data_IF_762224295899
#
_entry.id   IF_762224295899
#
_cell.length_a   1.000
_cell.length_b   1.000
_cell.length_c   1.000
_cell.angle_alpha   90.00
_cell.angle_beta   90.00
_cell.angle_gamma   90.00
#
_symmetry.space_group_name_H-M   'P 1'
#
loop_
_entity.id
_entity.type
_entity.pdbx_description
1 polymer ?
#
# COMPACT_ATOMS: atom_id res chain seq x y z
N UNK A 1 3.65 19.14 -14.03
CA UNK A 1 3.81 17.82 -14.47
C UNK A 1 5.08 17.03 -13.55
N UNK A 2 4.59 16.15 -12.48
CA UNK A 2 5.87 15.45 -12.18
C UNK A 2 6.54 14.86 -13.33
N UNK A 3 8.24 14.66 -12.86
CA UNK A 3 8.93 14.19 -13.37
C UNK A 3 9.15 12.65 -12.89
N UNK A 4 8.32 11.86 -11.62
CA UNK A 4 8.58 10.33 -11.30
C UNK A 4 7.40 9.72 -11.51
N UNK A 5 7.03 8.82 -11.92
CA UNK A 5 6.14 7.89 -12.00
C UNK A 5 5.01 7.94 -10.28
N UNK A 6 3.40 8.12 -10.73
CA UNK A 6 2.69 8.23 -9.57
C UNK A 6 1.98 6.84 -9.54
N UNK A 7 1.68 6.44 -8.95
CA UNK A 7 0.18 5.51 -8.90
C UNK A 7 -0.55 5.94 -7.72
N UNK A 8 -1.74 5.87 -8.35
CA UNK A 8 -2.85 6.14 -7.34
C UNK A 8 -3.65 5.14 -6.83
N UNK A 9 -3.86 5.62 -5.68
CA UNK A 9 -5.13 4.90 -4.64
C UNK A 9 -5.98 4.84 -4.62
N UNK A 10 -6.80 3.56 -5.05
CA UNK A 10 -8.00 3.32 -5.61
C UNK A 10 -8.40 2.44 -4.31
N UNK A 11 -9.43 3.22 -3.36
CA UNK A 11 -10.27 2.78 -2.71
C UNK A 11 -11.32 3.96 -2.04
N UNK A 12 -12.16 3.00 -1.92
CA UNK A 12 -13.27 4.24 -2.11
C UNK A 12 -13.63 4.75 -0.56
N UNK A 13 -13.41 4.06 0.30
CA UNK A 13 -13.64 4.03 1.73
C UNK A 13 -12.70 3.53 2.64
N UNK A 14 -12.39 4.38 4.17
CA UNK A 14 -11.59 3.55 5.25
C UNK A 14 -12.96 2.07 5.26
N UNK A 15 -12.10 1.41 6.34
CA UNK A 15 -12.34 -0.12 7.31
C UNK A 15 -11.81 -0.83 6.45
N UNK A 16 -12.42 -2.44 6.23
CA UNK A 16 -12.40 -3.21 5.47
C UNK A 16 -11.85 -3.13 3.95
N UNK A 17 -11.65 -4.51 3.45
CA UNK A 17 -11.20 -4.49 1.91
C UNK A 17 -12.23 -5.31 1.15
N UNK A 18 -13.36 -5.89 1.98
CA UNK A 18 -14.64 -5.90 0.96
C UNK A 18 -15.81 -5.08 0.77
N UNK A 19 -15.69 -4.80 -0.55
CA UNK A 19 -16.91 -4.06 -1.41
C UNK A 19 -18.24 -4.89 -2.04
N UNK A 20 -18.89 -3.86 -1.82
CA UNK A 20 -19.89 -4.29 -2.47
C UNK A 20 -20.31 -4.09 -4.05
N UNK A 21 -20.85 -4.22 -4.87
CA UNK A 21 -21.03 -4.35 -6.53
C UNK A 21 -21.09 -2.80 -6.76
N UNK A 22 -21.13 -1.64 -6.06
CA UNK A 22 -21.17 -0.21 -6.54
C UNK A 22 -19.72 0.28 -5.91
N UNK A 23 -19.39 -0.37 -4.85
CA UNK A 23 -18.36 0.26 -4.45
C UNK A 23 -16.75 -0.33 -5.91
N UNK A 24 -16.86 -1.12 -6.30
CA UNK A 24 -16.50 -2.05 -7.14
C UNK A 24 -16.36 -1.15 -8.56
N UNK A 25 -17.56 -0.98 -9.21
CA UNK A 25 -18.12 0.02 -9.75
C UNK A 25 -17.24 1.68 -9.80
N UNK A 26 -17.43 2.07 -8.47
CA UNK A 26 -16.71 3.18 -8.45
C UNK A 26 -15.38 3.20 -9.12
N UNK A 27 -14.48 1.90 -7.80
CA UNK A 27 -12.78 1.76 -8.29
C UNK A 27 -13.13 1.62 -9.81
N UNK A 28 -13.99 0.69 -10.66
CA UNK A 28 -13.52 0.49 -12.09
C UNK A 28 -13.28 1.93 -12.82
N UNK A 29 -14.25 3.13 -12.15
CA UNK A 29 -14.68 4.04 -13.02
C UNK A 29 -13.03 4.87 -12.86
N UNK A 30 -12.79 4.71 -10.98
CA UNK A 30 -11.23 5.61 -10.98
C UNK A 30 -10.29 5.12 -12.08
N UNK A 31 -10.41 3.98 -11.69
CA UNK A 31 -9.20 3.10 -12.61
C UNK A 31 -9.44 3.47 -14.41
N UNK A 32 -10.18 3.92 -14.26
CA UNK A 32 -10.46 4.20 -16.11
C UNK A 32 -10.21 5.72 -16.45
N UNK A 33 -10.56 6.14 -15.30
CA UNK A 33 -9.75 8.15 -15.39
C UNK A 33 -8.19 7.65 -14.60
N UNK A 34 -7.69 6.67 -14.10
CA UNK A 34 -6.00 6.98 -13.78
C UNK A 34 -5.76 6.15 -15.92
N UNK A 35 -6.14 5.81 -16.12
CA UNK A 35 -5.61 5.47 -17.65
C UNK A 35 -5.63 6.38 -18.15
N UNK A 36 -7.52 6.93 -18.98
CA UNK A 36 -7.53 8.53 -19.37
C UNK A 36 -6.55 9.75 -19.28
N UNK A 37 -5.94 9.87 -18.05
CA UNK A 37 -5.18 10.60 -17.42
C UNK A 37 -3.52 10.38 -18.00
N UNK A 38 -3.42 9.36 -18.04
CA UNK A 38 -2.09 8.72 -18.88
C UNK A 38 -1.11 8.73 -17.17
N UNK A 39 -1.75 8.39 -15.86
CA UNK A 39 -0.62 7.91 -14.43
C UNK A 39 -0.12 6.76 -15.02
N UNK A 40 1.02 6.39 -14.26
CA UNK A 40 1.83 5.18 -14.39
C UNK A 40 1.57 3.75 -13.13
N UNK A 41 0.26 3.74 -12.83
CA UNK A 41 -0.13 3.08 -11.91
C UNK A 41 -1.31 3.26 -10.96
N UNK A 42 -1.63 1.80 -10.48
CA UNK A 42 -2.59 2.21 -9.26
C UNK A 42 -2.58 1.28 -8.44
N UNK A 43 -2.57 1.46 -7.37
CA UNK A 43 -2.72 0.71 -6.11
C UNK A 43 -4.06 0.13 -6.11
N UNK A 44 -4.62 -0.88 -4.99
CA UNK A 44 -5.67 -1.49 -4.73
C UNK A 44 -5.76 -2.67 -4.15
N UNK A 45 -6.84 -3.25 -3.70
CA UNK A 45 -6.57 -4.71 -3.43
C UNK A 45 -8.38 -5.51 -3.29
N UNK A 46 -8.78 -6.39 -3.21
CA UNK A 46 -10.23 -6.84 -2.91
C UNK A 46 -9.50 -8.13 -2.05
N UNK A 47 -10.53 -8.51 -0.95
CA UNK A 47 -10.72 -9.63 -0.35
C UNK A 47 -12.36 -10.02 -0.01
N UNK A 48 -12.18 -11.32 0.55
CA UNK A 48 -13.30 -11.80 0.40
C UNK A 48 -13.64 -11.25 1.91
N UNK A 49 -15.13 -11.72 2.65
CA UNK A 49 -15.11 -11.85 4.12
C UNK A 49 -14.47 -12.90 5.08
N UNK A 50 -14.22 -13.52 4.49
CA UNK A 50 -13.05 -14.85 5.41
C UNK A 50 -11.74 -14.04 5.26
N UNK A 51 -11.60 -12.91 4.57
CA UNK A 51 -10.30 -12.69 4.40
C UNK A 51 -9.59 -13.37 3.20
N UNK A 52 -9.91 -14.33 2.97
CA UNK A 52 -8.79 -14.72 1.58
C UNK A 52 -9.05 -13.87 0.44
N UNK A 53 -7.94 -13.96 -0.74
CA UNK A 53 -8.34 -13.06 -2.07
C UNK A 53 -9.37 -13.35 -2.81
N UNK A 54 -10.11 -12.18 -2.75
CA UNK A 54 -11.29 -11.87 -3.92
C UNK A 54 -10.64 -11.97 -5.51
N UNK A 55 -10.08 -13.01 -6.08
CA UNK A 55 -9.47 -13.41 -6.84
C UNK A 55 -10.27 -12.46 -8.53
N UNK A 56 -11.74 -12.58 -8.21
CA UNK A 56 -12.24 -11.93 -9.72
C UNK A 56 -12.60 -10.55 -9.84
N UNK A 57 -12.56 -10.23 -8.36
CA UNK A 57 -12.50 -8.61 -8.22
C UNK A 57 -11.49 -8.40 -8.35
N UNK A 58 -10.12 -8.57 -8.04
CA UNK A 58 -8.97 -8.47 -7.70
C UNK A 58 -8.86 -8.44 -9.67
N UNK A 59 -9.03 -9.31 -10.24
CA UNK A 59 -8.79 -9.68 -12.01
C UNK A 59 -9.71 -8.64 -12.39
N UNK A 60 -10.63 -8.07 -12.14
CA UNK A 60 -11.37 -6.95 -13.03
C UNK A 60 -10.51 -5.75 -12.60
N UNK A 61 -10.31 -5.63 -11.38
CA UNK A 61 -9.62 -4.18 -11.34
C UNK A 61 -8.36 -4.34 -12.46
N UNK A 62 -7.41 -5.71 -12.18
CA UNK A 62 -5.88 -5.63 -12.77
C UNK A 62 -6.51 -5.39 -14.58
N UNK A 63 -7.56 -6.04 -15.02
CA UNK A 63 -7.77 -6.10 -16.22
C UNK A 63 -8.37 -4.66 -16.28
N UNK A 64 -9.05 -3.51 -15.57
CA UNK A 64 -9.69 -2.32 -16.23
C UNK A 64 -7.95 -1.63 -16.00
N UNK A 65 -6.94 -2.06 -15.50
CA UNK A 65 -5.74 -1.08 -15.21
C UNK A 65 -4.97 -0.94 -16.92
N UNK A 66 -5.29 -2.20 -17.82
CA UNK A 66 -4.31 -2.21 -18.79
C UNK A 66 -3.30 -2.59 -18.30
N UNK A 67 -2.60 -1.62 -19.12
CA UNK A 67 -0.64 -1.16 -19.15
C UNK A 67 -0.69 -0.61 -17.89
N UNK A 68 -1.26 -0.11 -16.92
CA UNK A 68 -0.35 0.48 -15.72
C UNK A 68 -0.12 -0.06 -15.02
N UNK A 69 0.98 -0.06 -13.89
CA UNK A 69 1.29 -0.99 -12.86
C UNK A 69 0.33 -1.15 -11.80
N UNK A 70 0.13 -2.31 -11.43
CA UNK A 70 -0.83 -3.14 -10.08
C UNK A 70 -0.07 -3.07 -9.23
N UNK A 71 -0.34 -2.62 -8.02
CA UNK A 71 -0.08 -2.72 -6.68
C UNK A 71 -0.84 -3.57 -5.87
N UNK A 72 -1.24 -4.28 -5.45
CA UNK A 72 -1.58 -5.30 -4.38
C UNK A 72 -1.31 -4.57 -3.22
N UNK A 73 -2.14 -3.49 -2.45
CA UNK A 73 -1.94 -2.79 -0.81
C UNK A 73 -1.69 -4.06 -0.09
N UNK A 74 -1.93 -3.23 1.22
CA UNK A 74 -2.02 -3.84 2.78
C UNK A 74 -2.72 -4.51 3.17
N UNK A 75 -4.16 -4.81 2.08
CA UNK A 75 -5.06 -5.76 2.26
C UNK A 75 -4.40 -7.38 2.26
N UNK A 76 -2.96 -7.30 1.62
CA UNK A 76 -2.45 -8.46 1.77
C UNK A 76 -1.98 -8.60 3.15
N UNK A 77 -1.82 -8.08 3.96
CA UNK A 77 -1.37 -8.40 5.69
C UNK A 77 -3.05 -8.94 6.39
N UNK A 78 -3.66 -8.40 5.65
CA UNK A 78 -5.20 -9.33 6.50
C UNK A 78 -5.10 -11.26 5.75
N UNK A 79 -4.60 -11.70 4.91
CA UNK A 79 -4.78 -12.26 4.28
C UNK A 79 -4.41 -14.04 4.98
N UNK A 80 -5.32 -14.59 4.92
CA UNK A 80 -5.20 -16.12 5.66
C UNK A 80 -4.22 -16.83 5.43
N UNK A 81 -3.93 -16.94 3.76
CA UNK A 81 -3.26 -17.76 2.78
C UNK A 81 -2.56 -16.99 2.26
N UNK A 82 -1.45 -16.69 2.86
CA UNK A 82 -0.71 -15.03 1.93
C UNK A 82 -0.36 -15.88 0.48
N UNK A 83 0.58 -17.45 1.02
CA UNK A 83 1.20 -18.09 -0.30
C UNK A 83 0.91 -18.59 -1.21
N UNK A 84 -0.50 -18.63 -1.02
CA UNK A 84 -1.07 -19.04 -2.25
C UNK A 84 -1.66 -18.00 -2.52
N UNK A 85 -2.61 -16.51 -2.48
CA UNK A 85 -2.21 -15.45 -2.50
C UNK A 85 -1.68 -14.77 -3.56
N UNK A 86 0.01 -14.92 -2.50
CA UNK A 86 1.31 -14.26 -3.57
C UNK A 86 1.25 -15.15 -5.18
N UNK A 87 0.24 -16.93 -5.24
CA UNK A 87 0.31 -17.25 -6.77
C UNK A 87 -0.46 -16.68 -7.20
N UNK A 88 -1.71 -16.36 -6.71
CA UNK A 88 -2.95 -16.00 -7.54
C UNK A 88 -2.77 -14.88 -8.06
N UNK A 89 -2.27 -13.32 -7.38
CA UNK A 89 -1.28 -12.24 -7.77
C UNK A 89 -0.77 -12.69 -8.83
N UNK A 90 0.93 -13.20 -8.64
CA UNK A 90 1.43 -14.18 -9.79
C UNK A 90 0.62 -14.21 -10.71
N UNK A 91 -0.04 -14.96 -11.12
CA UNK A 91 -0.90 -15.58 -12.05
C UNK A 91 -2.05 -14.54 -12.69
N UNK A 92 -2.28 -13.42 -12.26
CA UNK A 92 -2.88 -12.09 -12.67
C UNK A 92 -1.98 -11.13 -12.83
N UNK A 93 -0.53 -11.15 -13.43
CA UNK A 93 0.65 -10.20 -13.28
C UNK A 93 0.49 -8.83 -12.66
N UNK A 94 -0.08 -9.01 -11.44
CA UNK A 94 0.31 -7.79 -10.71
C UNK A 94 1.83 -7.46 -10.11
N UNK A 95 2.23 -6.27 -10.65
CA UNK A 95 3.37 -5.94 -10.49
C UNK A 95 4.39 -5.97 -8.74
N UNK A 96 3.65 -5.54 -8.30
CA UNK A 96 3.93 -5.34 -6.61
C UNK A 96 2.95 -5.53 -5.66
N UNK A 97 3.30 -6.06 -4.67
CA UNK A 97 2.77 -6.26 -3.09
C UNK A 97 3.13 -5.84 -2.26
N UNK A 98 2.34 -4.73 -1.74
CA UNK A 98 2.93 -4.03 -0.97
C UNK A 98 2.16 -4.39 0.85
N UNK A 99 3.35 -4.65 1.65
CA UNK A 99 2.76 -5.71 2.76
C UNK A 99 3.83 -5.27 4.15
N UNK A 100 3.55 -4.82 5.18
CA UNK A 100 4.45 -5.03 6.65
C UNK A 100 4.90 -6.45 6.94
N UNK A 101 4.81 -7.81 6.39
CA UNK A 101 4.46 -8.90 6.63
C UNK A 101 3.79 -9.62 7.61
N UNK A 102 2.44 -9.33 7.27
CA UNK A 102 1.21 -9.89 8.68
C UNK A 102 1.69 -8.63 9.91
N UNK A 103 2.65 -7.96 10.00
CA UNK A 103 2.85 -7.63 11.66
C UNK A 103 2.29 -6.03 11.75
N UNK A 104 2.53 -5.24 12.84
CA UNK A 104 2.29 -4.21 13.18
C UNK A 104 3.43 -3.09 12.00
N UNK A 105 4.58 -3.61 11.73
CA UNK A 105 5.66 -2.94 10.93
C UNK A 105 6.53 -3.87 10.54
N UNK A 106 6.76 -3.27 8.76
CA UNK A 106 7.63 -4.60 8.33
C UNK A 106 8.98 -4.44 8.82
N UNK A 107 9.82 -3.76 9.70
CA UNK A 107 10.95 -4.22 10.76
C UNK A 107 10.07 -5.54 11.16
N UNK A 108 9.04 -5.39 12.02
CA UNK A 108 8.75 -6.39 12.25
C UNK A 108 8.17 -7.77 11.35
N UNK A 109 7.94 -7.38 10.82
CA UNK A 109 7.94 -8.73 9.65
C UNK A 109 8.65 -8.88 8.99
N UNK A 110 9.48 -8.78 9.27
CA UNK A 110 10.74 -9.34 8.09
C UNK A 110 11.13 -10.38 7.24
N UNK A 111 10.99 -11.28 8.48
CA UNK A 111 11.38 -13.03 8.42
C UNK A 111 10.28 -13.54 7.09
N UNK A 112 8.84 -13.02 7.27
CA UNK A 112 8.18 -13.04 6.64
C UNK A 112 8.05 -12.65 5.64
N UNK A 113 8.50 -11.20 4.99
CA UNK A 113 8.65 -10.52 3.86
C UNK A 113 9.78 -11.26 2.76
N UNK A 114 11.31 -11.93 4.04
CA UNK A 114 12.02 -12.70 3.80
C UNK A 114 11.74 -13.79 2.48
N UNK A 115 10.64 -14.39 2.98
CA UNK A 115 10.33 -15.95 2.97
C UNK A 115 9.51 -15.30 1.96
N UNK A 116 8.61 -14.52 1.64
CA UNK A 116 7.45 -14.09 0.33
C UNK A 116 8.58 -13.75 -0.39
N UNK A 117 9.37 -13.30 -0.18
CA UNK A 117 10.76 -12.44 -1.15
C UNK A 117 11.58 -13.56 -2.09
N UNK A 118 11.93 -14.60 -1.29
CA UNK A 118 12.49 -15.92 -1.78
C UNK A 118 11.33 -16.80 -2.59
N UNK A 119 9.92 -16.81 -2.44
CA UNK A 119 9.44 -17.87 -2.73
C UNK A 119 8.72 -16.99 -4.16
N UNK A 120 8.48 -15.83 -4.20
CA UNK A 120 8.16 -14.85 -5.56
C UNK A 120 8.83 -15.16 -6.98
N UNK A 121 8.00 -14.93 -8.12
CA UNK A 121 8.39 -15.68 -9.79
C UNK A 121 8.79 -14.03 -10.01
N UNK A 122 7.66 -13.58 -10.18
CA UNK A 122 7.44 -12.50 -10.84
C UNK A 122 7.00 -11.09 -10.18
N UNK A 123 6.11 -10.85 -9.24
CA UNK A 123 5.73 -9.82 -8.57
C UNK A 123 7.03 -9.39 -7.56
N UNK A 124 7.09 -8.10 -7.30
CA UNK A 124 7.94 -7.56 -6.20
C UNK A 124 7.68 -7.26 -5.40
N UNK A 125 7.56 -7.94 -3.96
CA UNK A 125 7.44 -7.40 -2.67
C UNK A 125 7.95 -6.09 -2.34
N UNK A 126 7.52 -5.06 -1.65
CA UNK A 126 7.48 -3.62 -1.34
C UNK A 126 7.06 -4.02 -0.05
N UNK A 127 8.10 -3.98 1.12
CA UNK A 127 7.95 -4.09 2.63
C UNK A 127 7.30 -2.42 2.87
N UNK A 128 6.30 -2.18 3.63
CA UNK A 128 5.67 -0.86 3.96
C UNK A 128 5.34 -1.08 5.60
N UNK A 129 4.95 0.04 5.84
CA UNK A 129 5.01 0.19 7.13
C UNK A 129 5.79 0.66 8.17
N UNK A 130 6.46 1.76 8.79
CA UNK A 130 7.34 1.87 9.89
C UNK A 130 8.91 1.63 8.92
N UNK A 131 9.05 1.69 7.69
CA UNK A 131 10.25 2.32 6.72
C UNK A 131 10.72 3.57 6.84
N UNK A 132 11.65 3.67 7.37
CA UNK A 132 12.53 5.18 7.76
C UNK A 132 14.04 4.94 7.32
N UNK A 133 14.32 5.99 7.23
CA UNK A 133 15.95 6.28 7.00
C UNK A 133 17.40 5.18 8.28
N UNK A 134 16.44 5.20 9.62
CA UNK A 134 17.44 4.00 10.28
C UNK A 134 17.24 2.45 9.73
N UNK A 135 16.48 2.14 8.94
CA UNK A 135 15.96 0.91 9.31
C UNK A 135 16.12 0.30 7.55
N UNK A 136 16.00 1.18 6.43
CA UNK A 136 16.04 0.99 5.19
C UNK A 136 16.78 0.01 4.75
N UNK A 137 18.29 0.43 4.84
CA UNK A 137 19.67 -0.94 4.82
C UNK A 137 19.24 -1.46 5.11
N UNK A 138 18.18 -2.30 6.25
CA UNK A 138 17.99 -3.92 6.54
C UNK A 138 16.99 -4.42 5.34
N UNK A 139 16.07 -3.69 4.69
CA UNK A 139 15.36 -3.92 3.60
C UNK A 139 16.10 -4.36 2.51
N UNK A 140 17.14 -3.46 2.39
CA UNK A 140 18.60 -3.56 0.70
C UNK A 140 19.33 -4.75 0.88
N UNK A 141 19.81 -5.17 2.53
CA UNK A 141 20.45 -6.32 2.68
C UNK A 141 19.87 -8.03 2.74
N UNK A 142 18.40 -7.52 2.92
CA UNK A 142 17.59 -8.79 2.49
C UNK A 142 17.12 -8.99 1.08
N UNK A 143 17.71 -7.83 0.14
CA UNK A 143 17.21 -7.90 -1.64
C UNK A 143 15.89 -7.21 -2.19
N UNK A 144 15.25 -6.61 -1.16
CA UNK A 144 14.08 -5.87 -1.93
C UNK A 144 14.75 -4.46 -2.75
N UNK A 145 13.80 -4.78 -3.82
CA UNK A 145 13.65 -3.76 -4.66
C UNK A 145 12.96 -2.28 -4.86
N UNK A 146 12.20 -2.16 -3.55
CA UNK A 146 11.16 -1.01 -3.37
C UNK A 146 10.81 -1.50 -2.09
N UNK A 147 10.34 -0.20 -1.63
CA UNK A 147 10.12 0.08 0.10
C UNK A 147 9.55 1.15 -0.15
N UNK A 148 7.88 1.12 0.65
CA UNK A 148 6.95 2.17 0.94
C UNK A 148 7.20 2.97 2.51
N UNK A 149 7.56 4.34 2.17
CA UNK A 149 7.17 4.98 3.45
C UNK A 149 6.38 6.44 3.25
N UNK A 150 5.54 6.47 4.21
CA UNK A 150 4.52 8.06 4.18
C UNK A 150 5.78 8.99 4.77
N UNK A 151 7.16 9.10 5.05
CA UNK A 151 7.79 10.45 5.34
C UNK A 151 6.92 11.12 6.44
N UNK A 152 6.44 10.93 7.36
CA UNK A 152 5.58 12.15 7.73
C UNK A 152 6.33 12.52 9.32
N UNK A 153 5.70 13.16 9.97
CA UNK A 153 5.81 13.38 10.91
C UNK A 153 4.45 14.16 11.29
N UNK A 154 4.38 14.08 12.85
CA UNK A 154 2.48 14.33 13.29
C UNK A 154 3.53 16.10 13.87
N UNK A 155 2.69 17.00 13.30
CA UNK A 155 2.81 18.29 13.48
C UNK A 155 1.82 18.70 14.79
N UNK A 156 1.91 19.12 16.05
CA UNK A 156 1.12 20.39 16.52
C UNK A 156 0.72 21.49 15.60
N UNK A 157 -1.08 21.12 15.51
CA UNK A 157 -1.03 22.43 14.72
C UNK A 157 -2.09 23.83 15.56
N UNK A 158 -2.53 23.37 16.97
CA UNK A 158 -2.78 24.03 17.48
C UNK A 158 -2.63 24.41 19.04
N UNK A 159 -2.17 25.25 19.71
CA UNK A 159 -1.96 25.21 20.95
C UNK A 159 -2.86 25.11 22.15
N UNK A 160 -4.50 24.79 22.23
CA UNK A 160 -5.31 24.53 22.84
C UNK A 160 -5.70 23.60 22.34
N UNK A 161 -6.51 22.55 22.99
CA UNK A 161 -7.44 21.51 22.25
C UNK A 161 -8.66 22.21 22.20
N UNK A 162 -9.48 21.50 21.32
CA UNK A 162 -11.21 22.08 21.35
C UNK A 162 -11.55 21.25 22.36
N UNK A 163 -13.22 21.94 22.79
CA UNK A 163 -13.81 21.56 24.08
C UNK A 163 -14.18 20.24 23.72
N UNK A 164 -14.77 20.10 22.03
CA UNK A 164 -15.27 18.72 21.58
C UNK A 164 -14.59 18.60 20.32
N UNK A 165 -13.95 16.78 20.79
CA UNK A 165 -13.78 16.47 19.73
C UNK A 165 -14.47 16.58 18.14
N UNK A 166 -13.74 16.62 16.92
CA UNK A 166 -14.38 16.15 15.96
C UNK A 166 -14.12 15.17 15.14
N UNK A 167 -13.29 14.18 15.55
CA UNK A 167 -12.57 13.19 15.34
C UNK A 167 -13.14 12.05 15.98
N UNK A 168 -13.59 10.92 15.05
CA UNK A 168 -14.16 9.47 15.77
C UNK A 168 -12.95 8.90 16.55
N UNK A 169 -13.27 8.33 17.95
CA UNK A 169 -12.16 7.54 18.77
C UNK A 169 -11.49 7.42 17.41
N UNK A 170 -10.57 7.01 18.24
CA UNK A 170 -8.96 6.24 17.92
C UNK A 170 -8.90 6.31 16.26
N UNK A 171 -8.95 7.47 15.82
CA UNK A 171 -8.10 7.89 13.90
C UNK A 171 -7.46 8.90 14.04
N UNK A 172 -7.89 10.09 14.18
CA UNK A 172 -6.58 11.06 14.11
C UNK A 172 -6.70 12.29 15.83
N UNK A 173 -5.53 12.63 16.13
CA UNK A 173 -5.56 14.03 17.07
C UNK A 173 -6.01 15.39 16.20
N UNK A 174 -7.54 16.44 17.21
CA UNK A 174 -7.79 17.19 16.51
C UNK A 174 -6.38 18.27 16.57
N UNK A 175 -5.46 18.32 17.43
CA UNK A 175 -4.34 19.29 17.60
C UNK A 175 -3.66 19.04 16.52
N UNK A 176 -3.37 17.92 15.79
CA UNK A 176 -2.28 17.29 14.82
C UNK A 176 -2.47 16.67 14.13
N UNK A 177 -1.44 17.09 12.63
CA UNK A 177 -1.45 17.24 11.13
C UNK A 177 -0.38 15.81 10.88
N UNK A 178 -0.41 15.37 10.08
CA UNK A 178 0.38 14.10 9.32
C UNK A 178 0.86 14.78 8.07
N UNK A 179 2.31 15.38 8.51
CA UNK A 179 2.54 16.24 7.17
C UNK A 179 4.06 15.81 6.85
N UNK A 180 3.70 14.95 5.01
CA UNK A 180 5.20 14.22 4.53
C UNK A 180 6.68 15.14 4.92
N UNK A 181 7.48 15.05 5.20
CA UNK A 181 8.90 16.01 5.50
C UNK A 181 9.76 15.66 4.28
N UNK A 182 10.05 16.50 3.46
CA UNK A 182 10.99 16.36 3.08
C UNK A 182 12.62 15.96 2.78
N UNK A 183 12.79 16.07 4.38
CA UNK A 183 13.83 15.43 4.48
C UNK A 183 14.35 14.35 5.13
N UNK A 184 13.12 13.59 5.62
CA UNK A 184 12.84 12.13 5.54
C UNK A 184 12.77 11.24 4.48
N UNK A 185 12.01 11.83 3.65
CA UNK A 185 12.42 11.27 2.13
C UNK A 185 13.63 11.31 1.60
N UNK A 186 14.42 12.45 1.47
CA UNK A 186 15.95 12.80 1.29
C UNK A 186 16.64 11.73 1.92
N UNK A 187 16.37 11.48 3.01
CA UNK A 187 17.42 10.86 4.00
C UNK A 187 17.29 9.23 3.57
N UNK A 188 16.37 8.88 3.18
CA UNK A 188 16.05 7.20 2.42
C UNK A 188 16.18 6.85 1.20
N UNK A 189 16.36 8.08 0.29
CA UNK A 189 16.80 8.25 -1.18
C UNK A 189 18.30 8.35 -1.18
N UNK A 190 18.33 8.86 -0.29
CA UNK A 190 20.20 8.72 -0.02
C UNK A 190 20.55 7.41 -0.01
N UNK A 191 20.32 6.50 1.16
CA UNK A 191 20.49 5.05 1.20
C UNK A 191 19.96 4.12 -0.40
N UNK A 192 19.30 4.37 -1.06
CA UNK A 192 18.43 3.13 -1.89
C UNK A 192 19.38 3.43 -3.51
N UNK A 193 19.91 4.96 -3.44
CA UNK A 193 20.59 5.01 -5.18
C UNK A 193 21.40 5.21 -4.75
#
# INVERSE_FOLDING_TARGET
>A
RLSIPVHVLIRPRSGDFTYTVDELNIMLKDIALCVDLGFEGIVSGVLLDDFTLDVDSTNKLKVAAGNLKFTFHRAFDWIVNPLEALQQLEAMHVDYILSSGQQKSAPEGIDFLSNLNKQRKTVQIMPGSGVNASNVDMFKNYGFNAVHLSGTKMIKTISKKPMISMNSAGFLSDDHSAITQLENIKAVVAKVK
#
